data_IF_479615474098
#
_entry.id   IF_479615474098
#
_cell.length_a   1.000
_cell.length_b   1.000
_cell.length_c   1.000
_cell.angle_alpha   90.00
_cell.angle_beta   90.00
_cell.angle_gamma   90.00
#
_symmetry.space_group_name_H-M   'P 1'
#
loop_
_entity.id
_entity.type
_entity.pdbx_description
1 polymer ?
#
# COMPACT_ATOMS: atom_id res chain seq x y z
N UNK A 1 -26.32 9.28 -26.45
CA UNK A 1 -25.81 9.41 -25.07
C UNK A 1 -25.43 7.98 -24.23
N UNK A 2 -24.62 7.82 -23.84
CA UNK A 2 -23.92 6.70 -22.97
C UNK A 2 -23.86 7.08 -21.49
N UNK A 3 -24.08 5.87 -20.99
CA UNK A 3 -23.32 6.27 -19.01
C UNK A 3 -22.37 4.42 -18.82
N UNK A 4 -20.94 5.12 -18.54
CA UNK A 4 -20.35 4.26 -17.67
C UNK A 4 -20.14 4.35 -16.84
N UNK A 5 -20.63 2.84 -15.74
CA UNK A 5 -19.90 2.95 -14.27
C UNK A 5 -18.86 1.94 -14.34
N UNK A 6 -17.70 1.95 -13.84
CA UNK A 6 -16.53 0.90 -13.54
C UNK A 6 -16.27 0.80 -11.78
N UNK A 7 -16.45 -0.10 -12.18
CA UNK A 7 -16.19 -0.87 -10.26
C UNK A 7 -14.68 -1.53 -10.41
N UNK A 8 -14.36 -1.66 -9.55
CA UNK A 8 -13.32 -2.64 -8.70
C UNK A 8 -13.21 -3.07 -7.83
N UNK A 9 -12.58 -4.76 -7.97
CA UNK A 9 -12.51 -5.01 -6.19
C UNK A 9 -11.46 -5.86 -6.25
N UNK A 10 -11.05 -5.93 -5.84
CA UNK A 10 -9.06 -6.99 -5.16
C UNK A 10 -8.99 -6.84 -4.29
N UNK A 11 -8.01 -7.87 -3.70
CA UNK A 11 -7.14 -8.54 -2.22
C UNK A 11 -6.19 -8.94 -2.84
N UNK A 12 -4.94 -8.69 -2.23
CA UNK A 12 -3.83 -9.46 -2.39
C UNK A 12 -3.02 -9.82 -0.89
N UNK A 13 -2.51 -11.04 -0.97
CA UNK A 13 -2.48 -11.64 0.04
C UNK A 13 -1.23 -11.92 0.23
N UNK A 14 0.09 -11.91 1.25
CA UNK A 14 1.07 -12.18 1.51
C UNK A 14 1.70 -13.75 2.63
N UNK A 15 2.00 -14.82 2.03
CA UNK A 15 2.70 -14.90 3.54
C UNK A 15 4.08 -14.98 3.32
N UNK A 16 4.62 -14.55 4.36
CA UNK A 16 5.81 -14.04 4.66
C UNK A 16 6.95 -15.19 5.77
N UNK A 17 7.76 -15.88 5.17
CA UNK A 17 9.23 -15.96 5.71
C UNK A 17 10.54 -15.22 5.40
N UNK A 18 10.76 -15.00 7.03
CA UNK A 18 12.36 -14.32 7.05
C UNK A 18 13.04 -14.61 8.23
N UNK A 19 14.11 -14.15 8.47
CA UNK A 19 15.36 -14.53 9.54
C UNK A 19 16.09 -13.19 8.94
N UNK A 20 16.75 -12.46 10.24
CA UNK A 20 17.11 -11.59 10.74
C UNK A 20 18.29 -12.05 11.90
N UNK A 21 19.38 -11.23 12.09
CA UNK A 21 20.75 -11.45 13.00
C UNK A 21 21.12 -10.30 13.50
N UNK A 22 21.33 -9.94 14.85
CA UNK A 22 21.76 -8.54 15.36
C UNK A 22 23.04 -8.49 16.03
N UNK A 23 24.20 -8.23 15.24
CA UNK A 23 25.66 -8.27 15.75
C UNK A 23 25.94 -7.09 16.81
N UNK A 24 26.61 -7.08 17.48
CA UNK A 24 27.14 -6.73 18.63
C UNK A 24 26.49 -6.89 19.85
N UNK A 25 26.99 -6.46 20.96
CA UNK A 25 26.06 -7.04 22.08
C UNK A 25 25.19 -5.63 22.56
N UNK A 26 25.39 -5.03 21.87
CA UNK A 26 24.26 -3.21 21.92
C UNK A 26 23.46 -3.78 20.66
N UNK A 27 23.44 -4.68 19.91
CA UNK A 27 22.67 -4.73 18.58
C UNK A 27 22.28 -3.37 17.64
N UNK A 28 24.06 -2.83 17.43
CA UNK A 28 24.23 -1.63 17.10
C UNK A 28 24.02 -2.06 15.59
N UNK A 29 23.83 -3.46 15.21
CA UNK A 29 24.21 -3.71 13.46
C UNK A 29 23.03 -4.74 13.65
N UNK A 30 22.20 -4.77 12.53
CA UNK A 30 21.06 -5.50 12.30
C UNK A 30 20.59 -6.03 10.46
N UNK A 31 20.59 -7.06 10.60
CA UNK A 31 21.08 -7.96 8.99
C UNK A 31 19.49 -8.77 9.18
N UNK A 32 18.78 -8.43 7.89
CA UNK A 32 17.42 -9.36 7.26
C UNK A 32 17.67 -9.28 5.89
N UNK A 33 16.84 -11.01 6.22
CA UNK A 33 16.52 -11.25 4.55
C UNK A 33 14.75 -12.39 5.01
N UNK A 34 14.21 -11.71 3.84
CA UNK A 34 13.05 -12.40 3.63
C UNK A 34 12.19 -12.80 2.24
N UNK A 35 11.65 -13.96 2.40
CA UNK A 35 10.93 -14.24 1.32
C UNK A 35 9.23 -14.17 1.84
N UNK A 36 8.87 -13.55 0.23
CA UNK A 36 7.17 -13.58 0.47
C UNK A 36 6.74 -13.75 -1.18
N UNK A 37 5.87 -14.68 -0.74
CA UNK A 37 4.54 -15.23 -1.91
C UNK A 37 3.64 -14.71 -1.32
N UNK A 38 3.11 -14.29 -2.65
CA UNK A 38 2.13 -12.62 -3.03
C UNK A 38 1.33 -14.29 -3.92
N UNK A 39 -0.31 -13.78 -3.32
CA UNK A 39 -1.40 -14.36 -4.31
C UNK A 39 -2.32 -13.34 -4.21
N UNK A 40 -2.97 -13.07 -5.08
CA UNK A 40 -4.40 -12.25 -5.48
C UNK A 40 -4.63 -12.25 -6.72
N UNK A 41 -5.93 -11.06 -6.29
CA UNK A 41 -6.67 -10.77 -7.80
C UNK A 41 -7.48 -9.75 -7.63
N UNK A 42 -7.84 -9.20 -9.10
CA UNK A 42 -9.12 -8.13 -8.78
C UNK A 42 -9.53 -8.46 -9.92
N UNK A 43 -11.22 -7.99 -9.94
CA UNK A 43 -12.33 -7.77 -11.09
C UNK A 43 -12.42 -6.37 -10.90
N UNK A 44 -12.42 -6.29 -12.35
CA UNK A 44 -12.88 -4.82 -13.10
C UNK A 44 -13.95 -5.02 -13.76
N UNK A 45 -15.26 -4.33 -13.76
CA UNK A 45 -16.79 -4.61 -14.14
C UNK A 45 -16.90 -3.30 -14.72
N UNK A 46 -16.87 -3.53 -16.06
CA UNK A 46 -17.76 -1.86 -16.73
C UNK A 46 -18.88 -2.33 -16.92
N UNK A 47 -19.72 -1.36 -16.72
CA UNK A 47 -21.76 -1.55 -17.12
C UNK A 47 -21.60 -0.32 -18.23
N UNK A 48 -21.76 0.03 -19.71
CA UNK A 48 -22.16 0.66 -20.53
C UNK A 48 -23.64 0.37 -20.62
N UNK A 49 -24.59 1.21 -20.43
CA UNK A 49 -26.00 1.36 -20.65
C UNK A 49 -26.29 2.46 -22.11
N UNK A 50 -26.95 2.35 -22.86
CA UNK A 50 -27.24 3.66 -23.76
C UNK A 50 -28.72 4.17 -23.82
N UNK A 51 -28.75 5.45 -23.43
CA UNK A 51 -29.81 6.43 -23.35
C UNK A 51 -30.75 6.30 -24.66
N UNK A 52 -31.11 6.75 -24.36
CA UNK A 52 -32.27 7.51 -25.23
C UNK A 52 -33.06 6.60 -26.23
N UNK A 53 -33.35 5.12 -25.70
CA UNK A 53 -34.85 4.65 -26.73
C UNK A 53 -33.52 3.38 -27.81
N UNK A 54 -32.60 3.97 -27.91
CA UNK A 54 -31.59 3.40 -28.33
C UNK A 54 -32.03 1.72 -28.68
N UNK A 55 -31.65 1.10 -30.27
CA UNK A 55 -31.81 -0.58 -30.13
C UNK A 55 -30.88 -0.85 -29.76
N UNK A 56 -29.96 -0.33 -29.07
CA UNK A 56 -28.35 -0.43 -28.47
C UNK A 56 -28.52 -1.91 -26.96
N UNK A 57 -27.94 -2.97 -27.04
CA UNK A 57 -28.30 -3.44 -25.85
C UNK A 57 -27.24 -3.05 -25.06
N UNK A 58 -27.49 -2.61 -23.22
CA UNK A 58 -26.40 -2.66 -22.57
C UNK A 58 -25.38 -4.16 -22.61
N UNK A 59 -24.16 -3.21 -22.73
CA UNK A 59 -22.80 -4.56 -22.43
C UNK A 59 -22.76 -4.19 -20.72
N UNK A 60 -22.05 -5.15 -20.35
CA UNK A 60 -21.33 -5.40 -19.24
C UNK A 60 -20.03 -5.92 -19.83
N UNK A 61 -18.40 -5.99 -19.28
CA UNK A 61 -17.52 -5.74 -19.67
C UNK A 61 -16.57 -6.35 -18.26
N UNK A 62 -16.54 -7.17 -18.13
CA UNK A 62 -15.69 -8.09 -16.91
C UNK A 62 -14.37 -8.44 -16.94
N UNK A 63 -13.22 -7.70 -16.58
CA UNK A 63 -12.04 -8.31 -16.46
C UNK A 63 -11.50 -8.40 -15.43
N UNK A 64 -10.99 -10.39 -15.19
CA UNK A 64 -10.89 -11.17 -13.87
C UNK A 64 -9.30 -11.05 -14.33
N UNK A 65 -8.54 -10.64 -13.06
CA UNK A 65 -7.14 -10.76 -13.33
C UNK A 65 -6.65 -11.53 -11.81
N UNK A 66 -5.86 -12.79 -11.90
CA UNK A 66 -5.64 -13.44 -11.00
C UNK A 66 -3.91 -13.35 -10.88
N UNK A 67 -3.21 -13.49 -10.01
CA UNK A 67 -1.77 -13.33 -10.44
C UNK A 67 -1.44 -13.57 -8.95
N UNK A 68 -0.16 -14.49 -9.22
CA UNK A 68 1.05 -14.87 -8.03
C UNK A 68 2.40 -15.19 -8.18
N UNK A 69 3.24 -14.33 -7.15
CA UNK A 69 4.89 -14.34 -7.41
C UNK A 69 5.39 -14.35 -6.12
N UNK A 70 7.11 -14.46 -6.43
CA UNK A 70 7.53 -14.41 -5.09
C UNK A 70 7.73 -13.05 -5.12
N UNK A 71 9.22 -12.47 -4.15
CA UNK A 71 9.42 -11.33 -3.91
C UNK A 71 10.31 -11.88 -2.77
N UNK A 72 11.77 -10.83 -2.61
CA UNK A 72 13.41 -11.20 -1.98
C UNK A 72 13.40 -9.56 -1.10
N UNK A 73 13.05 -9.84 0.02
CA UNK A 73 13.38 -8.39 0.80
C UNK A 73 15.10 -9.01 1.33
N UNK A 74 16.06 -8.00 1.00
CA UNK A 74 17.21 -7.66 2.22
C UNK A 74 17.05 -6.00 3.37
N UNK A 75 17.73 -6.45 4.20
CA UNK A 75 17.62 -5.54 5.26
C UNK A 75 19.05 -5.43 5.76
N UNK A 76 19.01 -3.58 6.39
CA UNK A 76 19.93 -3.42 7.31
C UNK A 76 19.55 -2.36 8.47
N UNK A 77 19.95 -2.39 9.87
CA UNK A 77 19.42 -1.24 10.52
C UNK A 77 20.47 -1.56 11.03
N UNK A 78 21.06 -0.14 11.59
CA UNK A 78 22.19 0.28 11.77
C UNK A 78 21.84 1.45 13.13
N UNK A 79 21.95 0.63 14.52
CA UNK A 79 21.91 1.87 15.63
C UNK A 79 23.39 2.88 16.15
N UNK A 80 24.18 3.32 15.32
CA UNK A 80 25.61 3.70 15.89
C UNK A 80 25.49 4.77 17.19
N UNK A 81 23.98 4.34 17.47
CA UNK A 81 24.48 5.62 18.78
C UNK A 81 22.47 5.41 19.31
N UNK A 82 22.08 5.26 20.99
CA UNK A 82 21.26 5.15 21.88
C UNK A 82 19.90 5.86 21.29
N UNK A 83 20.26 6.93 20.48
CA UNK A 83 19.37 8.20 19.66
C UNK A 83 18.97 8.22 18.19
N UNK A 84 20.20 7.47 17.64
CA UNK A 84 19.88 7.46 16.08
C UNK A 84 19.55 6.22 15.88
N UNK A 85 18.65 5.26 15.07
CA UNK A 85 18.65 4.31 14.08
C UNK A 85 18.50 5.06 12.67
N UNK A 86 19.18 3.83 11.70
CA UNK A 86 19.11 4.07 10.27
C UNK A 86 18.80 3.08 9.45
N UNK A 87 17.72 2.12 9.17
CA UNK A 87 17.66 1.56 8.30
C UNK A 87 17.25 1.64 6.57
N UNK A 88 17.70 0.54 5.67
CA UNK A 88 17.63 0.25 4.42
C UNK A 88 16.96 -0.91 3.97
N UNK A 89 16.34 -1.05 2.91
CA UNK A 89 15.63 -2.38 2.98
C UNK A 89 15.35 -2.55 1.45
N UNK A 90 15.93 -3.63 0.47
CA UNK A 90 15.90 -3.39 -0.58
C UNK A 90 15.08 -4.83 -0.84
N UNK A 91 13.67 -4.70 -1.92
CA UNK A 91 13.01 -5.82 -2.34
C UNK A 91 12.86 -6.15 -3.94
N UNK A 92 13.56 -7.02 -4.25
CA UNK A 92 13.49 -7.41 -5.64
C UNK A 92 12.69 -8.74 -5.95
N UNK A 93 11.65 -8.25 -6.98
CA UNK A 93 10.84 -9.30 -7.59
C UNK A 93 11.08 -10.51 -8.17
N UNK A 94 10.84 -11.52 -7.78
CA UNK A 94 10.77 -12.65 -7.99
C UNK A 94 9.88 -13.32 -9.54
N UNK A 95 10.08 -14.53 -10.16
CA UNK A 95 9.00 -15.31 -11.13
C UNK A 95 7.75 -14.95 -10.41
N UNK A 96 6.74 -14.57 -11.61
CA UNK A 96 5.59 -14.49 -11.12
C UNK A 96 4.69 -15.07 -12.87
N UNK A 97 3.24 -15.24 -11.84
CA UNK A 97 2.11 -15.73 -13.12
C UNK A 97 1.02 -14.97 -12.77
N UNK A 98 0.27 -14.35 -14.03
CA UNK A 98 -0.56 -14.12 -14.17
C UNK A 98 -1.65 -14.69 -14.91
N UNK A 99 -2.73 -14.33 -14.48
CA UNK A 99 -3.63 -15.03 -15.64
C UNK A 99 -5.13 -14.27 -16.38
N UNK A 100 -5.08 -13.69 -16.86
CA UNK A 100 -6.51 -12.61 -17.26
C UNK A 100 -7.76 -13.31 -18.02
N UNK A 101 -8.83 -12.95 -17.26
CA UNK A 101 -10.09 -13.84 -17.82
C UNK A 101 -11.36 -12.61 -18.07
N UNK A 102 -10.98 -12.04 -19.58
CA UNK A 102 -12.18 -11.15 -19.90
C UNK A 102 -13.59 -12.03 -20.74
N UNK A 103 -14.83 -11.06 -20.07
CA UNK A 103 -15.56 -11.49 -20.50
C UNK A 103 -16.33 -10.57 -21.05
N UNK A 104 -17.35 -10.31 -22.12
CA UNK A 104 -18.59 -9.70 -22.78
C UNK A 104 -19.43 -10.20 -22.71
N UNK A 105 -20.41 -9.45 -21.61
CA UNK A 105 -21.94 -10.26 -21.61
C UNK A 105 -22.91 -8.40 -22.48
N UNK A 106 -23.52 -9.03 -23.03
CA UNK A 106 -25.15 -8.40 -23.66
C UNK A 106 -25.75 -8.67 -22.86
N UNK A 107 -26.30 -7.14 -21.95
CA UNK A 107 -27.18 -7.42 -21.37
C UNK A 107 -29.28 -7.61 -22.07
N UNK A 108 -29.64 -8.17 -23.17
CA UNK A 108 -30.48 -8.25 -23.34
C UNK A 108 -31.61 -9.22 -23.18
N UNK A 109 -33.06 -8.42 -23.03
CA UNK A 109 -33.94 -8.93 -21.85
C UNK A 109 -34.28 -10.65 -22.26
N UNK A 110 -33.68 -10.78 -23.84
CA UNK A 110 -34.29 -12.23 -24.54
C UNK A 110 -33.10 -13.40 -24.97
N UNK A 111 -31.47 -12.05 -24.80
CA UNK A 111 -30.10 -13.22 -24.98
C UNK A 111 -29.24 -13.12 -24.17
N UNK A 112 -28.55 -13.64 -23.50
CA UNK A 112 -27.80 -13.67 -22.50
C UNK A 112 -26.41 -14.21 -24.14
N UNK A 113 -25.62 -13.16 -24.63
CA UNK A 113 -24.80 -13.52 -25.38
C UNK A 113 -23.23 -12.89 -24.66
N UNK A 114 -22.35 -14.38 -24.16
CA UNK A 114 -21.43 -14.29 -23.47
C UNK A 114 -20.15 -14.74 -24.40
N UNK A 115 -19.41 -13.62 -24.38
CA UNK A 115 -18.20 -13.81 -25.13
C UNK A 115 -16.87 -14.23 -23.75
N UNK A 116 -16.00 -15.17 -23.76
CA UNK A 116 -15.12 -15.37 -22.66
C UNK A 116 -13.42 -15.50 -23.48
N UNK A 117 -12.50 -14.68 -23.19
CA UNK A 117 -10.94 -14.79 -23.65
C UNK A 117 -10.21 -15.18 -22.33
N UNK A 118 -9.32 -15.53 -22.91
CA UNK A 118 -8.39 -16.24 -21.21
C UNK A 118 -7.12 -16.16 -22.11
N UNK A 119 -6.25 -15.09 -21.11
CA UNK A 119 -4.76 -15.06 -21.44
C UNK A 119 -3.71 -15.66 -20.04
N UNK A 120 -3.01 -16.10 -20.36
CA UNK A 120 -2.02 -16.48 -19.26
C UNK A 120 -0.59 -16.34 -19.33
N UNK A 121 0.01 -15.52 -18.58
CA UNK A 121 1.35 -14.64 -18.82
C UNK A 121 2.31 -15.82 -18.15
N UNK A 122 3.75 -16.35 -18.53
CA UNK A 122 4.19 -16.62 -17.21
C UNK A 122 5.84 -15.71 -17.15
N UNK A 123 6.39 -16.13 -15.97
CA UNK A 123 7.93 -15.72 -15.49
C UNK A 123 7.87 -13.89 -16.18
N UNK A 124 6.75 -13.16 -15.86
CA UNK A 124 6.64 -12.00 -16.10
C UNK A 124 6.96 -11.51 -14.53
N UNK A 125 7.61 -9.88 -14.77
CA UNK A 125 7.80 -9.05 -13.59
C UNK A 125 6.58 -8.54 -13.52
N UNK A 126 5.47 -9.11 -12.36
CA UNK A 126 4.69 -8.13 -11.69
C UNK A 126 4.51 -6.97 -11.08
N UNK A 127 5.60 -7.17 -9.99
CA UNK A 127 5.98 -6.62 -9.14
C UNK A 127 6.97 -5.59 -8.61
N UNK A 128 6.64 -4.48 -8.35
CA UNK A 128 8.03 -3.26 -8.25
C UNK A 128 9.11 -3.82 -8.15
N UNK A 129 10.45 -3.57 -8.05
CA UNK A 129 11.58 -3.69 -7.36
C UNK A 129 11.17 -2.05 -6.59
N UNK A 130 11.71 -2.09 -4.72
CA UNK A 130 11.31 -1.80 -3.94
C UNK A 130 12.93 -0.92 -3.18
N UNK A 131 12.75 -0.08 -3.06
CA UNK A 131 13.78 0.62 -2.24
C UNK A 131 13.36 1.51 -1.38
N UNK A 132 13.67 0.77 0.23
CA UNK A 132 12.99 1.92 1.72
C UNK A 132 14.46 1.96 2.36
N UNK A 133 14.47 3.43 2.86
CA UNK A 133 15.27 3.96 3.29
C UNK A 133 14.50 5.01 4.84
N UNK A 134 15.07 4.51 6.30
CA UNK A 134 14.27 5.34 6.92
C UNK A 134 15.25 5.15 8.30
N UNK A 135 14.96 7.09 8.75
CA UNK A 135 15.75 6.88 9.77
C UNK A 135 14.53 7.42 11.19
N UNK A 136 15.31 6.95 12.11
CA UNK A 136 14.47 7.45 13.70
C UNK A 136 15.63 8.06 14.66
N UNK A 137 15.06 9.47 15.25
CA UNK A 137 15.80 9.55 16.23
C UNK A 137 15.05 10.55 17.63
N UNK A 138 16.05 9.80 18.52
CA UNK A 138 15.42 9.85 19.63
C UNK A 138 15.68 11.41 20.28
N UNK A 139 14.46 11.79 20.23
CA UNK A 139 14.69 13.64 20.60
C UNK A 139 14.97 13.62 22.32
N UNK A 140 14.17 12.96 23.33
CA UNK A 140 13.79 12.67 24.32
C UNK A 140 13.78 11.34 24.94
N UNK A 141 13.59 10.83 26.19
CA UNK A 141 13.28 9.53 26.21
C UNK A 141 12.31 9.23 26.16
N UNK A 142 11.22 10.18 25.63
CA UNK A 142 9.49 9.55 25.40
C UNK A 142 9.34 10.03 24.14
N UNK A 143 10.45 10.93 23.15
CA UNK A 143 9.80 11.47 22.20
C UNK A 143 10.82 11.03 20.91
N UNK A 144 10.57 10.49 19.72
CA UNK A 144 10.91 10.22 18.70
C UNK A 144 10.95 10.81 17.27
N UNK A 145 11.17 11.47 16.55
CA UNK A 145 10.97 11.73 15.48
C UNK A 145 11.90 11.18 14.37
N UNK A 146 10.63 10.60 13.13
CA UNK A 146 10.86 9.56 12.01
C UNK A 146 11.02 10.54 10.81
N UNK A 147 11.82 9.62 9.72
CA UNK A 147 11.86 10.48 8.32
C UNK A 147 11.79 8.78 7.45
N UNK A 148 10.88 8.29 6.68
CA UNK A 148 11.12 7.66 5.48
C UNK A 148 11.25 7.96 4.14
N UNK A 149 11.61 7.30 3.46
CA UNK A 149 11.70 7.09 2.20
C UNK A 149 11.62 6.23 1.64
N UNK A 150 10.49 6.03 0.48
CA UNK A 150 9.90 4.85 -0.34
C UNK A 150 10.13 5.03 -1.63
N UNK A 151 10.60 4.13 -2.56
CA UNK A 151 10.79 3.51 -4.11
C UNK A 151 10.18 2.78 -4.45
N UNK A 152 9.17 2.41 -5.61
CA UNK A 152 8.99 1.51 -6.12
C UNK A 152 9.59 1.88 -7.46
N UNK A 153 10.19 1.07 -7.71
CA UNK A 153 10.86 1.40 -9.36
C UNK A 153 10.24 0.15 -10.58
N UNK A 154 8.43 0.97 -10.90
CA UNK A 154 8.00 -0.17 -12.36
C UNK A 154 8.88 -0.18 -13.27
N UNK A 155 9.26 -1.06 -14.46
CA UNK A 155 9.87 -1.39 -15.38
C UNK A 155 9.10 -1.42 -16.54
N UNK A 156 9.37 -0.88 -17.60
CA UNK A 156 8.14 -0.56 -18.66
C UNK A 156 7.84 -2.04 -19.51
N UNK A 157 8.47 -2.98 -18.74
CA UNK A 157 7.72 -4.36 -19.05
C UNK A 157 6.38 -4.51 -18.09
N UNK A 158 6.75 -4.05 -17.10
CA UNK A 158 5.40 -3.48 -16.55
C UNK A 158 4.53 -3.04 -16.77
N UNK A 159 4.22 -2.23 -17.74
CA UNK A 159 3.44 -1.38 -18.28
C UNK A 159 2.32 -2.35 -19.41
N UNK A 160 3.01 -3.69 -19.40
CA UNK A 160 1.72 -4.89 -19.54
C UNK A 160 0.66 -4.54 -18.65
N UNK A 161 1.22 -4.31 -17.52
CA UNK A 161 -0.05 -4.01 -16.79
C UNK A 161 -1.23 -3.17 -17.49
N UNK A 162 -1.25 -2.81 -18.35
CA UNK A 162 -2.84 -1.98 -18.90
C UNK A 162 -3.49 -2.82 -17.59
N UNK A 163 -3.71 -2.06 -16.60
CA UNK A 163 -4.87 -2.24 -15.17
C UNK A 163 -6.36 -1.67 -15.94
N UNK A 164 -5.52 -0.62 -16.87
CA UNK A 164 -7.18 -0.04 -17.47
C UNK A 164 -6.94 0.68 -18.89
N UNK A 165 -7.65 0.30 -20.24
CA UNK A 165 -7.41 0.73 -21.39
C UNK A 165 -7.78 2.13 -21.57
N UNK A 166 -8.51 2.54 -20.37
CA UNK A 166 -8.83 4.05 -20.37
C UNK A 166 -6.86 5.06 -19.95
N UNK A 167 -6.12 4.23 -19.81
CA UNK A 167 -4.76 4.74 -19.71
C UNK A 167 -3.55 4.42 -20.95
N UNK A 168 -4.16 4.14 -22.28
CA UNK A 168 -3.67 4.25 -22.62
C UNK A 168 -2.79 5.12 -23.43
N UNK A 169 -1.61 5.59 -23.85
CA UNK A 169 -0.01 6.57 -23.95
C UNK A 169 0.14 7.10 -22.78
N UNK A 170 -0.37 6.30 -21.44
CA UNK A 170 0.40 7.02 -20.28
C UNK A 170 1.70 6.75 -19.67
N UNK A 171 2.80 7.54 -19.01
CA UNK A 171 4.33 7.17 -19.00
C UNK A 171 3.81 6.59 -17.83
N UNK A 172 5.09 5.51 -17.41
CA UNK A 172 4.87 4.76 -16.09
C UNK A 172 6.11 5.39 -15.66
N UNK A 173 6.64 6.11 -14.33
CA UNK A 173 6.91 6.67 -13.57
C UNK A 173 7.66 5.49 -12.52
N UNK A 174 8.35 5.75 -11.85
CA UNK A 174 8.48 5.42 -10.03
C UNK A 174 7.56 6.02 -9.48
N UNK A 175 7.28 5.47 -8.04
CA UNK A 175 6.55 5.94 -7.02
C UNK A 175 7.44 6.37 -6.01
N UNK A 176 7.29 7.87 -5.58
CA UNK A 176 8.24 7.64 -4.38
C UNK A 176 7.16 8.26 -3.52
N UNK A 177 7.05 7.64 -2.09
CA UNK A 177 7.07 8.56 -1.44
C UNK A 177 8.18 8.64 0.09
N UNK A 178 7.71 9.99 0.33
CA UNK A 178 8.59 10.75 1.59
C UNK A 178 7.63 11.06 3.04
N UNK A 179 7.70 10.21 3.84
CA UNK A 179 6.96 10.71 5.24
C UNK A 179 8.52 11.36 6.46
N UNK A 180 7.23 11.86 7.09
CA UNK A 180 8.22 12.67 8.42
C UNK A 180 7.09 12.68 9.68
N UNK A 181 7.45 12.05 10.84
CA UNK A 181 6.48 11.56 11.66
C UNK A 181 7.22 11.60 13.02
N UNK A 182 6.33 12.14 14.20
CA UNK A 182 6.59 12.53 15.46
C UNK A 182 5.93 11.74 16.41
N UNK A 183 6.51 11.04 17.03
CA UNK A 183 5.73 10.47 18.35
C UNK A 183 6.04 11.00 20.25
N UNK A 184 5.52 11.06 20.31
CA UNK A 184 5.46 10.89 21.83
C UNK A 184 5.16 9.81 22.66
N UNK A 185 5.54 8.88 23.33
CA UNK A 185 5.47 7.40 23.79
C UNK A 185 5.09 7.79 25.27
N UNK A 186 3.70 7.05 25.42
CA UNK A 186 3.49 6.63 26.70
C UNK A 186 4.29 6.68 27.63
N UNK A 187 4.17 6.83 29.12
CA UNK A 187 4.97 6.65 29.94
C UNK A 187 3.94 5.32 30.89
N UNK A 188 4.77 3.82 30.62
CA UNK A 188 4.32 3.09 31.42
C UNK A 188 4.38 3.05 32.59
N UNK A 189 3.85 3.39 33.88
CA UNK A 189 3.50 3.25 34.66
C UNK A 189 2.37 3.85 35.19
N UNK A 190 2.27 2.87 36.51
CA UNK A 190 1.16 2.99 37.60
C UNK A 190 0.91 3.85 38.03
N UNK A 191 1.54 4.36 38.05
CA UNK A 191 2.22 5.96 39.27
C UNK A 191 2.03 7.84 38.54
N UNK A 192 1.79 6.96 37.67
CA UNK A 192 1.29 8.42 36.31
C UNK A 192 0.34 8.52 36.20
N UNK A 193 -0.41 10.04 35.66
CA UNK A 193 -1.58 10.26 35.71
C UNK A 193 -2.31 9.79 33.85
N UNK A 194 -3.17 8.87 33.62
CA UNK A 194 -3.30 8.57 32.05
C UNK A 194 -3.30 9.49 31.07
N UNK A 195 -3.30 10.33 30.96
CA UNK A 195 -3.10 10.60 30.33
C UNK A 195 -1.42 11.22 29.53
N UNK A 196 -0.57 10.78 30.40
CA UNK A 196 0.63 10.64 30.09
C UNK A 196 0.81 9.55 29.67
N UNK A 197 0.03 7.97 29.98
CA UNK A 197 0.57 7.14 29.33
C UNK A 197 -0.18 6.72 27.46
N UNK A 198 -0.52 7.75 27.91
CA UNK A 198 -1.12 7.90 26.01
C UNK A 198 -0.05 7.98 24.92
N UNK A 199 0.22 7.36 24.25
CA UNK A 199 1.06 7.48 22.76
C UNK A 199 0.53 8.55 21.56
N UNK A 200 0.81 9.71 21.32
CA UNK A 200 0.64 10.79 20.47
C UNK A 200 1.51 10.56 19.41
N UNK A 201 1.01 10.74 18.02
CA UNK A 201 1.45 10.56 16.69
C UNK A 201 1.38 11.26 15.89
N UNK A 202 1.62 12.47 15.32
CA UNK A 202 2.14 13.14 13.95
C UNK A 202 2.39 12.54 13.02
N UNK A 203 2.33 12.98 11.69
CA UNK A 203 2.76 12.80 10.32
C UNK A 203 2.40 13.56 9.26
N UNK A 204 3.24 13.89 8.32
CA UNK A 204 3.14 14.87 7.08
C UNK A 204 3.82 13.69 6.23
N UNK A 205 3.22 13.55 4.93
CA UNK A 205 3.62 12.15 3.91
C UNK A 205 3.55 13.24 2.72
N UNK A 206 4.31 13.07 1.53
CA UNK A 206 4.30 13.43 0.15
C UNK A 206 4.42 12.32 -0.83
N UNK A 207 3.50 11.93 -1.73
CA UNK A 207 3.86 11.04 -2.59
C UNK A 207 3.66 11.18 -4.12
N UNK A 208 4.65 10.90 -4.92
CA UNK A 208 4.69 11.48 -6.45
C UNK A 208 3.65 9.47 -6.67
N UNK A 209 2.90 9.70 -7.52
CA UNK A 209 2.73 8.48 -8.02
C UNK A 209 3.19 7.92 -9.30
N UNK A 210 3.33 6.51 -9.63
CA UNK A 210 3.68 6.02 -11.15
C UNK A 210 3.28 6.53 -11.91
N UNK A 211 2.08 7.60 -11.83
CA UNK A 211 0.83 7.55 -13.45
C UNK A 211 1.43 8.96 -13.41
N UNK A 212 1.84 9.44 -14.66
CA UNK A 212 2.08 11.12 -15.01
C UNK A 212 0.61 11.20 -16.43
N UNK A 213 0.42 12.49 -16.22
CA UNK A 213 -0.36 12.87 -17.54
C UNK A 213 0.79 13.02 -19.24
N UNK A 214 0.30 13.52 -20.22
CA UNK A 214 0.59 13.33 -21.13
C UNK A 214 1.99 14.39 -21.16
N UNK A 215 1.99 15.17 -20.29
CA UNK A 215 3.24 16.39 -20.21
C UNK A 215 4.34 15.33 -19.21
N UNK A 216 4.13 14.33 -18.73
CA UNK A 216 4.96 13.81 -17.58
C UNK A 216 5.04 14.39 -15.97
N UNK A 217 3.78 14.22 -15.75
CA UNK A 217 3.50 15.63 -15.03
C UNK A 217 3.10 14.65 -13.56
N UNK A 218 3.13 13.53 -12.81
CA UNK A 218 2.76 12.63 -11.61
C UNK A 218 1.53 13.30 -11.27
N UNK A 219 0.51 12.29 -10.64
CA UNK A 219 -0.25 12.50 -9.90
C UNK A 219 0.19 12.65 -8.01
N UNK A 220 0.10 13.40 -7.39
CA UNK A 220 0.98 14.07 -6.67
C UNK A 220 -0.71 14.23 -4.98
N UNK A 221 -0.11 13.23 -3.91
CA UNK A 221 -0.46 13.25 -2.92
C UNK A 221 -0.12 13.72 -1.43
N UNK A 222 -0.85 14.67 -1.56
CA UNK A 222 -0.57 14.70 0.16
C UNK A 222 -1.12 14.95 1.10
N UNK A 223 -0.72 14.60 2.15
CA UNK A 223 -1.77 13.41 3.81
C UNK A 223 -1.11 13.93 5.06
N UNK A 224 -1.98 14.16 5.71
CA UNK A 224 -1.48 14.45 7.61
C UNK A 224 -2.35 13.23 8.41
N UNK A 225 -1.39 12.53 9.14
CA UNK A 225 -1.76 11.76 9.92
C UNK A 225 -1.88 11.96 11.26
N UNK A 226 -2.66 11.49 12.26
CA UNK A 226 -2.77 11.72 13.39
C UNK A 226 -2.99 10.19 14.18
N UNK A 227 -2.68 10.18 15.03
CA UNK A 227 -2.45 8.89 16.03
C UNK A 227 -2.66 9.01 17.54
N UNK A 228 -3.41 7.83 17.96
CA UNK A 228 -3.50 8.27 19.60
C UNK A 228 -3.26 6.05 19.68
N UNK A 229 -2.35 5.96 20.70
CA UNK A 229 -2.52 4.74 21.28
C UNK A 229 -2.45 4.87 22.84
N UNK A 230 -3.45 4.07 23.21
CA UNK A 230 -4.05 3.95 24.47
C UNK A 230 -4.33 2.40 25.43
N UNK A 231 -3.23 2.56 26.05
CA UNK A 231 -2.49 1.06 26.92
C UNK A 231 -4.03 0.54 27.81
N UNK A 232 -3.92 -0.93 27.91
CA UNK A 232 -4.67 -1.35 28.93
C UNK A 232 -4.28 -2.55 29.37
N UNK A 233 -4.80 -3.15 30.11
CA UNK A 233 -4.04 -4.52 30.98
C UNK A 233 -2.78 -4.19 31.60
N UNK A 234 -2.77 -3.50 32.49
CA UNK A 234 -1.65 -3.49 33.14
C UNK A 234 -0.30 -3.20 31.52
N UNK A 235 -0.54 -2.07 31.01
CA UNK A 235 0.51 -1.74 29.49
C UNK A 235 0.87 -2.84 28.62
N UNK A 236 0.19 -4.29 29.01
CA UNK A 236 0.48 -5.15 28.00
C UNK A 236 -0.31 -5.00 26.56
N UNK A 237 -1.62 -4.69 26.46
CA UNK A 237 -2.03 -4.39 25.29
C UNK A 237 -2.30 -2.91 25.32
N UNK A 238 -2.55 -3.02 23.88
CA UNK A 238 -2.79 -1.13 23.36
C UNK A 238 -4.12 -1.18 22.33
N UNK A 239 -4.53 -0.32 22.52
CA UNK A 239 -5.86 -0.15 21.49
C UNK A 239 -5.35 1.08 20.48
N UNK A 240 -5.20 1.43 18.87
CA UNK A 240 -4.64 2.24 18.67
C UNK A 240 -5.40 2.90 17.51
N UNK A 241 -5.69 3.87 17.40
CA UNK A 241 -6.66 4.76 16.75
C UNK A 241 -5.76 5.80 15.69
N UNK A 242 -5.84 5.88 14.19
CA UNK A 242 -5.30 6.29 13.83
C UNK A 242 -6.54 7.55 12.37
N UNK A 243 -6.35 8.56 12.32
CA UNK A 243 -6.91 9.44 10.93
C UNK A 243 -5.75 9.91 10.15
N UNK A 244 -6.56 9.45 9.02
CA UNK A 244 -5.56 10.03 7.71
C UNK A 244 -6.38 10.53 7.05
N UNK A 245 -5.78 12.40 6.66
CA UNK A 245 -6.45 12.98 5.44
C UNK A 245 -5.92 12.99 4.92
N UNK A 246 -5.87 13.09 2.93
CA UNK A 246 -4.94 13.31 1.81
C UNK A 246 -5.53 14.09 0.95
N UNK A 247 -5.13 14.85 0.30
CA UNK A 247 -5.74 15.37 -1.00
C UNK A 247 -4.84 14.85 -1.94
N UNK A 248 -5.33 14.25 -3.04
CA UNK A 248 -4.69 13.61 -4.37
C UNK A 248 -5.00 14.83 -5.29
N UNK A 249 -3.82 15.16 -6.44
CA UNK A 249 -3.98 16.05 -7.11
C UNK A 249 -3.31 15.51 -8.39
N UNK A 250 -4.19 15.54 -9.80
CA UNK A 250 -3.69 14.76 -10.97
C UNK A 250 -4.45 15.32 -11.99
N UNK A 251 -4.05 15.25 -13.39
CA UNK A 251 -4.66 16.03 -14.61
C UNK A 251 -5.44 14.44 -15.02
N UNK A 252 -6.58 14.77 -14.91
CA UNK A 252 -7.50 13.82 -15.59
C UNK A 252 -7.71 13.70 -16.98
N UNK A 253 -7.52 12.97 -17.52
CA UNK A 253 -7.13 12.91 -19.26
C UNK A 253 -8.65 13.16 -19.85
N UNK A 254 -9.33 14.49 -20.67
CA UNK A 254 -9.89 14.71 -21.51
C UNK A 254 -9.93 13.39 -22.24
N UNK A 255 -11.21 13.10 -23.25
CA UNK A 255 -11.07 12.32 -24.48
C UNK A 255 -10.43 12.86 -25.53
N UNK A 256 -9.80 11.91 -26.53
CA UNK A 256 -9.04 12.67 -27.54
C UNK A 256 -9.76 13.95 -28.17
N UNK A 257 -8.70 14.78 -27.83
CA UNK A 257 -8.95 16.32 -27.77
C UNK A 257 -9.75 17.05 -27.03
N UNK A 258 -10.37 16.82 -25.68
CA UNK A 258 -11.09 17.25 -24.96
C UNK A 258 -9.77 17.95 -23.86
N UNK A 259 -10.36 19.29 -22.94
CA UNK A 259 -9.51 19.67 -22.53
C UNK A 259 -9.47 18.81 -20.99
N UNK A 260 -7.63 18.61 -20.66
CA UNK A 260 -7.37 18.49 -19.66
C UNK A 260 -8.25 19.10 -18.58
N UNK A 261 -9.02 18.23 -17.78
CA UNK A 261 -9.44 18.63 -16.52
C UNK A 261 -8.07 18.11 -15.08
N UNK A 262 -7.98 19.63 -14.98
CA UNK A 262 -7.37 18.95 -12.87
C UNK A 262 -8.36 18.64 -12.53
N UNK A 263 -8.25 17.75 -11.66
CA UNK A 263 -9.35 17.06 -10.25
C UNK A 263 -8.17 17.35 -9.10
N UNK A 264 -8.91 17.42 -8.33
CA UNK A 264 -8.36 17.28 -6.96
C UNK A 264 -9.43 16.55 -5.56
N UNK A 265 -8.91 15.63 -4.61
CA UNK A 265 -10.09 14.82 -4.28
C UNK A 265 -9.57 14.40 -3.15
N UNK A 266 -10.22 14.65 -1.85
CA UNK A 266 -10.24 14.24 -0.34
C UNK A 266 -10.64 13.21 -0.21
N UNK A 267 -9.54 12.39 0.48
CA UNK A 267 -9.66 10.70 0.56
C UNK A 267 -9.47 11.20 2.59
N UNK A 268 -9.97 10.35 3.33
CA UNK A 268 -10.05 10.04 4.67
C UNK A 268 -10.20 8.75 4.98
N UNK A 269 -9.35 8.66 6.00
CA UNK A 269 -9.47 7.28 6.59
C UNK A 269 -9.66 6.85 7.83
N UNK A 270 -9.86 6.26 8.22
CA UNK A 270 -9.79 6.03 9.85
C UNK A 270 -9.80 4.27 10.13
N UNK A 271 -8.63 4.43 10.90
CA UNK A 271 -8.68 2.95 11.31
C UNK A 271 -8.28 2.74 12.80
N UNK A 272 -8.66 1.41 13.51
CA UNK A 272 -8.46 0.99 14.95
C UNK A 272 -8.08 -0.40 14.75
N UNK A 273 -7.07 -0.09 15.43
CA UNK A 273 -5.99 -1.56 15.75
C UNK A 273 -6.24 -1.61 17.39
N UNK A 274 -6.37 -3.50 17.62
CA UNK A 274 -6.11 -4.08 19.08
C UNK A 274 -4.24 -4.79 18.99
N UNK A 275 -3.50 -4.56 19.82
CA UNK A 275 -2.07 -5.32 20.13
C UNK A 275 -2.80 -5.93 21.45
N UNK A 276 -2.78 -7.04 21.32
CA UNK A 276 -3.18 -8.41 22.17
C UNK A 276 -1.78 -8.99 22.74
N UNK A 277 -0.66 -8.29 23.35
CA UNK A 277 0.33 -9.57 23.88
C UNK A 277 0.34 -10.30 24.86
N UNK A 278 0.14 -11.84 24.32
CA UNK A 278 0.25 -12.73 25.49
C UNK A 278 1.56 -13.84 25.69
N UNK A 279 1.90 -14.09 26.82
CA UNK A 279 2.84 -14.87 27.23
C UNK A 279 2.67 -16.51 26.83
N UNK A 280 3.28 -16.77 25.73
CA UNK A 280 2.26 -18.42 24.90
C UNK A 280 3.43 -19.20 26.32
N UNK A 281 4.91 -19.02 26.49
CA UNK A 281 5.62 -19.68 27.50
C UNK A 281 6.09 -19.20 28.80
N UNK A 282 5.22 -19.75 29.59
CA UNK A 282 6.23 -19.14 30.84
C UNK A 282 6.92 -20.37 31.31
N UNK A 283 7.97 -19.92 31.34
CA UNK A 283 9.23 -20.89 32.21
C UNK A 283 8.63 -20.58 33.53
N UNK A 284 8.36 -21.63 34.60
CA UNK A 284 7.94 -21.28 36.17
C UNK A 284 9.62 -21.24 36.28
N UNK A 285 10.06 -20.29 36.67
CA UNK A 285 11.50 -20.32 37.18
C UNK A 285 11.12 -20.93 39.02
N UNK A 286 11.97 -21.78 39.07
CA UNK A 286 11.95 -23.00 39.87
C UNK A 286 12.49 -21.74 40.59
N UNK A 287 11.57 -21.47 41.71
CA UNK A 287 12.14 -20.48 43.30
C UNK A 287 13.03 -21.86 43.87
N UNK A 288 14.46 -21.50 43.84
CA UNK A 288 15.08 -22.10 45.12
C UNK A 288 15.30 -21.10 46.44
#
# INVERSE_FOLDING_TARGET
DYSEVSRSLGNIYAATVGAGYAFFPKKQLALGLSADYLIGGYTITNDIEFEGGSLLTPVRIERAEGFSGLQFSAGINLSPFDFLSIGAAYTLPGPASQREITRYMALSSSYYYSYIDTTEFSDINIFPEQLRVGLALKLAPHYILTGDWVRYQFSESDAAFSINPLFEGQQIGPFDHYGIGFEKQGILSEYVPFHKSLTYRFGVFFDEHYLSDSEGIPVRTYGLSLGLGVPFNQFRNRIDAAFVAEQNSGTLFGDAGGPLLYAREFVYHFTISISIAETWFHTRGKFR
#
